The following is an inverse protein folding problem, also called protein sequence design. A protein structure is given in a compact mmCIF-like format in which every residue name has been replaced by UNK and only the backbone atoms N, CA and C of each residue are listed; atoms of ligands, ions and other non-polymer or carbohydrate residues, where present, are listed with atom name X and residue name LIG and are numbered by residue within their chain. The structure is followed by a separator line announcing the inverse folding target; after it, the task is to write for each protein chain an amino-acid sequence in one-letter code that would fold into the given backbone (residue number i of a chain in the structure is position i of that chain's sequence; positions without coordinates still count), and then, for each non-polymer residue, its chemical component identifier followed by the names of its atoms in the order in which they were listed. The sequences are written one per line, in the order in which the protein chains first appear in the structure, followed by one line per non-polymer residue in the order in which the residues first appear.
data_IF_897353783607
#
_entry.id   IF_897353783607
#
_cell.length_a   1.000
_cell.length_b   1.000
_cell.length_c   1.000
_cell.angle_alpha   90.00
_cell.angle_beta   90.00
_cell.angle_gamma   90.00
#
_symmetry.space_group_name_H-M   'P 1'
#
loop_
_entity.id
_entity.type
_entity.pdbx_description
1 polymer ?
#
# COMPACT_ATOMS: atom_id res chain seq x y z
N UNK A 1 9.76 55.52 14.93
CA UNK A 1 10.15 54.27 14.42
C UNK A 1 9.12 53.23 14.45
N UNK A 2 8.43 52.91 13.72
CA UNK A 2 7.28 51.87 13.06
C UNK A 2 8.03 50.62 13.46
N UNK A 3 7.43 49.57 13.25
CA UNK A 3 8.10 48.38 14.16
C UNK A 3 7.55 47.43 13.01
N UNK A 4 8.55 47.20 11.96
CA UNK A 4 8.07 46.25 10.73
C UNK A 4 8.45 44.83 10.65
N UNK A 5 7.16 43.95 11.66
CA UNK A 5 7.57 42.65 11.39
C UNK A 5 6.67 42.29 10.46
N UNK A 6 6.94 41.47 9.68
CA UNK A 6 6.56 40.50 9.00
C UNK A 6 5.21 39.93 9.21
N UNK A 7 4.06 40.24 9.25
CA UNK A 7 2.96 38.99 9.95
C UNK A 7 3.05 38.11 8.39
N UNK A 8 3.17 36.65 8.40
CA UNK A 8 3.43 35.80 7.40
C UNK A 8 3.22 34.71 8.14
N UNK A 9 2.22 34.50 9.20
CA UNK A 9 1.54 33.17 9.45
C UNK A 9 -0.02 33.43 9.52
N UNK A 10 -0.41 33.39 7.33
CA UNK A 10 -2.05 33.17 7.00
C UNK A 10 -2.28 31.54 7.44
N UNK A 11 -3.32 31.41 7.99
CA UNK A 11 -4.27 30.42 8.21
C UNK A 11 -3.79 29.33 7.21
N UNK A 12 -3.19 27.94 7.54
CA UNK A 12 -2.56 27.10 6.91
C UNK A 12 -3.93 26.07 7.62
N UNK A 13 -4.85 25.90 7.10
CA UNK A 13 -6.06 24.99 7.74
C UNK A 13 -5.73 23.59 7.59
N UNK A 14 -6.26 22.80 8.45
CA UNK A 14 -5.98 21.84 9.50
C UNK A 14 -6.21 20.86 7.80
N UNK A 15 -6.94 21.35 7.27
CA UNK A 15 -7.23 20.38 5.88
C UNK A 15 -6.43 20.60 4.59
N UNK A 16 -6.21 22.09 4.47
CA UNK A 16 -5.01 21.94 3.33
C UNK A 16 -3.24 21.48 3.82
N UNK A 17 -3.32 21.42 5.18
CA UNK A 17 -1.94 21.02 5.57
C UNK A 17 -2.22 19.31 4.68
N UNK A 18 -3.00 18.60 5.56
CA UNK A 18 -3.88 16.86 5.50
C UNK A 18 -3.83 17.39 3.38
N UNK A 19 -4.26 17.63 2.92
CA UNK A 19 -4.53 17.71 1.27
C UNK A 19 -2.62 17.86 0.89
N UNK A 20 -1.64 18.80 1.38
CA UNK A 20 -0.51 19.03 0.93
C UNK A 20 0.04 17.86 1.13
N UNK A 21 0.16 17.34 2.40
CA UNK A 21 1.18 16.39 3.11
C UNK A 21 0.57 15.37 2.30
N UNK A 22 -0.54 14.45 1.76
CA UNK A 22 -1.00 13.29 1.62
C UNK A 22 -0.27 13.18 -0.20
N UNK A 23 -0.62 14.67 -0.38
CA UNK A 23 -0.06 14.33 -1.63
C UNK A 23 1.40 14.68 -2.28
N UNK A 24 2.45 14.84 -1.07
CA UNK A 24 3.92 14.90 -1.00
C UNK A 24 4.45 13.46 -0.75
N UNK A 25 3.68 13.03 0.34
CA UNK A 25 3.50 11.53 0.70
C UNK A 25 3.38 10.74 -0.57
N UNK A 26 2.99 10.61 -1.03
CA UNK A 26 2.20 10.29 -2.31
C UNK A 26 3.45 10.30 -3.59
N UNK A 27 4.26 11.00 -3.80
CA UNK A 27 4.86 11.41 -5.10
C UNK A 27 6.69 10.86 -4.30
N UNK A 28 6.86 10.90 -2.78
CA UNK A 28 7.83 9.92 -2.73
C UNK A 28 8.05 8.50 -2.98
N UNK A 29 7.11 7.96 -2.32
CA UNK A 29 6.73 6.51 -1.98
C UNK A 29 6.49 5.54 -3.19
N UNK A 30 5.93 5.96 -4.39
CA UNK A 30 5.33 5.23 -5.64
C UNK A 30 6.12 5.99 -6.54
N UNK A 31 7.25 5.56 -7.17
CA UNK A 31 7.75 5.90 -8.53
C UNK A 31 6.75 4.99 -9.64
N UNK A 32 5.33 5.23 -9.70
CA UNK A 32 4.55 4.93 -10.71
C UNK A 32 4.69 5.84 -11.90
N UNK A 33 5.46 5.16 -13.37
CA UNK A 33 5.54 6.04 -14.23
C UNK A 33 3.65 5.83 -14.61
N UNK A 34 3.44 7.21 -15.04
CA UNK A 34 2.23 7.97 -15.18
C UNK A 34 2.71 7.83 -16.83
N UNK A 35 2.08 6.28 -17.13
CA UNK A 35 2.57 5.91 -18.43
C UNK A 35 3.09 4.33 -18.46
N UNK A 36 2.98 3.65 -17.29
CA UNK A 36 3.18 2.11 -17.59
C UNK A 36 2.17 1.63 -17.58
N UNK A 37 1.03 1.39 -18.83
CA UNK A 37 0.49 0.08 -19.07
C UNK A 37 0.65 -0.76 -17.84
N UNK A 38 -0.53 -0.80 -17.41
CA UNK A 38 -0.88 -2.30 -16.18
C UNK A 38 -0.47 -3.34 -17.40
N UNK A 39 0.92 -3.94 -17.29
CA UNK A 39 1.07 -5.27 -17.64
C UNK A 39 -0.18 -6.27 -17.13
N UNK A 40 -1.11 -6.39 -18.26
CA UNK A 40 -2.55 -7.45 -17.53
C UNK A 40 -1.49 -8.66 -17.76
N UNK A 41 -0.95 -9.15 -15.91
CA UNK A 41 -0.56 -10.20 -16.25
C UNK A 41 -1.28 -11.95 -16.94
N UNK A 42 -0.43 -12.48 -17.24
CA UNK A 42 -1.53 -13.49 -18.85
C UNK A 42 -2.10 -14.01 -17.40
N UNK A 43 -3.54 -14.27 -17.92
CA UNK A 43 -4.23 -14.66 -17.16
C UNK A 43 -5.87 -13.67 -16.65
N UNK A 44 -5.82 -12.31 -16.67
CA UNK A 44 -6.32 -10.98 -16.38
C UNK A 44 -6.07 -10.95 -14.68
N UNK A 45 -5.10 -11.50 -14.45
CA UNK A 45 -5.15 -11.06 -12.57
C UNK A 45 -4.33 -9.64 -12.52
N UNK A 46 -4.87 -9.13 -11.95
CA UNK A 46 -4.56 -7.43 -11.29
C UNK A 46 -3.43 -7.33 -10.12
N UNK A 47 -2.35 -7.11 -10.77
CA UNK A 47 -1.05 -6.77 -9.09
C UNK A 47 -1.06 -5.41 -9.44
N UNK A 48 -1.92 -4.38 -7.81
CA UNK A 48 -1.08 -3.59 -8.18
C UNK A 48 0.20 -2.71 -7.38
N UNK A 49 0.81 -3.72 -6.97
CA UNK A 49 1.99 -3.86 -6.33
C UNK A 49 2.79 -5.10 -6.10
N UNK A 50 3.76 -5.41 -5.55
CA UNK A 50 4.50 -6.48 -5.07
C UNK A 50 3.93 -7.31 -3.91
N UNK A 51 3.07 -6.78 -3.30
CA UNK A 51 2.44 -7.52 -2.15
C UNK A 51 1.25 -8.25 -2.03
N UNK A 52 0.18 -7.47 -3.53
CA UNK A 52 -1.16 -8.10 -3.79
C UNK A 52 -1.28 -8.48 -5.07
N UNK A 53 -2.25 -9.56 -5.48
CA UNK A 53 -2.78 -10.01 -6.90
C UNK A 53 -4.12 -9.98 -6.59
N UNK A 54 -4.84 -10.10 -7.17
CA UNK A 54 -6.53 -9.82 -7.18
C UNK A 54 -6.78 -10.49 -8.63
N UNK A 55 -7.36 -11.56 -8.80
CA UNK A 55 -7.50 -12.26 -9.91
C UNK A 55 -9.18 -11.73 -10.78
N UNK A 56 -9.59 -12.23 -11.24
CA UNK A 56 -11.30 -11.62 -12.50
C UNK A 56 -11.98 -12.15 -11.69
N UNK A 57 -12.53 -13.03 -10.67
CA UNK A 57 -13.43 -13.81 -9.75
C UNK A 57 -13.03 -12.86 -7.89
N UNK A 58 -12.28 -12.02 -8.26
CA UNK A 58 -11.89 -11.00 -7.35
C UNK A 58 -11.08 -12.33 -5.83
N UNK A 59 -10.60 -13.13 -6.45
CA UNK A 59 -9.77 -13.70 -4.80
C UNK A 59 -8.74 -12.84 -4.97
N UNK A 60 -7.92 -13.01 -3.89
CA UNK A 60 -6.85 -11.80 -3.53
C UNK A 60 -5.48 -12.75 -2.69
N UNK A 61 -4.66 -12.71 -3.45
CA UNK A 61 -3.22 -13.63 -2.93
C UNK A 61 -2.60 -12.72 -2.64
N UNK A 62 -2.23 -12.75 -1.53
CA UNK A 62 -0.82 -11.71 -0.47
C UNK A 62 0.49 -12.29 -0.61
N UNK A 63 0.96 -11.74 -1.07
CA UNK A 63 2.30 -12.29 -1.07
C UNK A 63 3.27 -12.02 0.12
N UNK A 64 3.32 -12.81 0.93
CA UNK A 64 4.62 -13.03 2.01
C UNK A 64 5.80 -12.44 2.19
N UNK A 65 5.99 -11.64 2.77
CA UNK A 65 7.71 -11.30 2.90
C UNK A 65 8.61 -12.04 3.93
N UNK A 66 7.56 -12.28 5.00
CA UNK A 66 8.29 -13.39 6.28
C UNK A 66 7.67 -14.84 6.39
N UNK A 67 8.96 -15.39 6.58
CA UNK A 67 8.33 -16.77 7.12
C UNK A 67 7.90 -17.06 8.27
N UNK A 68 6.36 -17.87 7.85
CA UNK A 68 5.57 -18.58 9.02
C UNK A 68 7.16 -19.69 9.58
N UNK A 69 6.93 -19.44 11.24
CA UNK A 69 8.09 -20.59 12.15
C UNK A 69 6.83 -20.88 13.47
N UNK A 70 5.83 -20.38 13.56
CA UNK A 70 4.97 -21.19 14.20
C UNK A 70 4.75 -19.43 15.53
N UNK A 71 5.08 -18.50 14.87
CA UNK A 71 4.98 -16.91 15.47
C UNK A 71 3.79 -16.48 14.96
N UNK A 72 2.91 -16.47 14.27
CA UNK A 72 1.97 -16.38 13.12
C UNK A 72 1.90 -15.02 12.44
N UNK A 73 3.00 -15.03 11.65
CA UNK A 73 3.22 -14.26 10.68
C UNK A 73 1.99 -14.37 9.47
N UNK A 74 1.93 -15.32 9.34
CA UNK A 74 0.93 -15.71 8.32
C UNK A 74 -0.69 -15.76 8.46
N UNK A 75 -0.81 -15.07 9.84
CA UNK A 75 -2.30 -14.67 10.16
C UNK A 75 -2.00 -12.76 10.18
N UNK A 76 -1.13 -12.66 11.15
CA UNK A 76 -0.97 -11.34 11.10
C UNK A 76 -0.69 -10.15 10.41
N UNK A 77 0.13 -10.71 9.64
CA UNK A 77 0.68 -9.79 8.30
C UNK A 77 -0.82 -9.64 7.16
N UNK A 78 -1.31 -10.81 6.52
CA UNK A 78 -2.09 -10.60 6.14
C UNK A 78 -3.35 -10.15 6.42
N UNK A 79 -2.86 -10.09 7.69
CA UNK A 79 -4.63 -9.21 8.44
C UNK A 79 -4.13 -7.66 8.23
N UNK A 80 -3.26 -7.43 8.50
CA UNK A 80 -2.74 -5.68 7.92
C UNK A 80 -3.19 -5.16 6.41
N UNK A 81 -2.70 -6.16 5.80
CA UNK A 81 -3.31 -6.12 4.49
C UNK A 81 -4.82 -5.61 3.88
N UNK A 82 -5.12 -6.92 4.34
CA UNK A 82 -6.79 -7.08 4.04
C UNK A 82 -7.65 -6.47 4.43
N UNK A 83 -6.91 -5.74 5.68
CA UNK A 83 -7.65 -4.46 6.31
C UNK A 83 -8.04 -3.38 5.85
N UNK A 84 -6.48 -3.04 5.35
CA UNK A 84 -6.42 -1.85 4.47
C UNK A 84 -6.82 -2.01 2.87
N UNK A 85 -7.03 -2.81 2.36
CA UNK A 85 -7.36 -3.47 0.99
C UNK A 85 -9.11 -3.20 0.96
N UNK A 86 -9.60 -3.33 1.90
CA UNK A 86 -11.48 -3.64 2.52
C UNK A 86 -11.60 -5.34 1.96
N UNK A 87 -10.88 -6.11 1.63
CA UNK A 87 -10.72 -7.71 1.32
C UNK A 87 -11.61 -7.83 1.87
N UNK A 88 -12.51 -9.21 1.48
CA UNK A 88 -13.12 -10.04 2.08
C UNK A 88 -12.32 -11.74 2.78
N UNK A 89 -11.83 -11.49 3.85
CA UNK A 89 -11.14 -12.49 4.50
C UNK A 89 -11.16 -13.85 4.21
N UNK A 90 -12.56 -13.96 3.66
CA UNK A 90 -12.89 -15.79 3.35
C UNK A 90 -12.06 -15.93 1.82
N UNK A 91 -11.80 -14.85 0.75
CA UNK A 91 -11.20 -14.76 -0.34
C UNK A 91 -9.73 -14.35 -0.29
N UNK A 92 -9.16 -14.34 0.92
CA UNK A 92 -7.52 -14.05 0.75
C UNK A 92 -6.42 -15.31 0.91
N UNK A 93 -5.76 -15.57 0.02
CA UNK A 93 -4.94 -16.72 0.04
C UNK A 93 -3.66 -16.11 0.10
N UNK A 94 -2.43 -17.15 0.51
CA UNK A 94 -1.44 -16.15 0.92
C UNK A 94 -0.47 -16.99 0.12
N UNK A 95 0.42 -16.37 -0.42
CA UNK A 95 2.09 -17.25 -1.03
C UNK A 95 3.00 -16.62 -0.74
N UNK A 96 4.43 -17.28 -0.47
CA UNK A 96 5.22 -16.74 0.12
C UNK A 96 6.09 -16.41 -0.83
N UNK A 97 7.22 -14.91 -0.85
CA UNK A 97 7.26 -14.11 -1.51
C UNK A 97 8.86 -14.76 -2.25
N UNK A 98 8.84 -14.25 -3.57
CA UNK A 98 10.28 -14.92 -4.11
C UNK A 98 11.28 -14.70 -3.15
N UNK A 99 12.81 -14.93 -4.01
CA UNK A 99 13.80 -13.93 -3.65
C UNK A 99 13.98 -12.91 -4.26
N UNK A 100 13.62 -11.84 -3.60
CA UNK A 100 13.77 -10.25 -4.19
C UNK A 100 13.87 -9.37 -2.75
N UNK A 101 15.03 -8.84 -3.31
CA UNK A 101 15.92 -7.87 -1.99
C UNK A 101 15.07 -6.76 -2.22
N UNK A 102 14.64 -6.47 -3.33
CA UNK A 102 14.33 -5.09 -3.98
C UNK A 102 12.82 -4.70 -3.67
N UNK A 103 11.80 -6.25 -3.41
CA UNK A 103 10.67 -5.58 -3.11
C UNK A 103 9.86 -6.13 -1.75
N UNK A 104 11.29 -7.43 -1.12
CA UNK A 104 10.45 -8.33 -0.11
C UNK A 104 11.81 -7.66 0.82
N UNK A 105 12.39 -7.29 0.87
CA UNK A 105 13.77 -7.05 2.28
C UNK A 105 13.01 -6.16 3.04
N UNK A 106 13.21 -7.07 4.42
CA UNK A 106 12.71 -6.28 5.57
C UNK A 106 13.68 -5.04 6.06
N UNK A 107 12.57 -3.96 6.16
CA UNK A 107 13.32 -2.48 6.02
C UNK A 107 13.99 -2.37 7.31
N UNK A 108 13.89 -3.26 8.56
CA UNK A 108 15.02 -3.15 9.46
C UNK A 108 16.14 -3.96 9.27
N UNK A 109 16.22 -4.61 9.08
CA UNK A 109 17.07 -5.90 8.56
C UNK A 109 17.97 -5.38 7.22
N UNK A 110 17.78 -4.30 6.10
CA UNK A 110 17.99 -4.45 4.60
C UNK A 110 18.63 -5.72 4.29
N UNK A 111 17.51 -7.22 4.21
CA UNK A 111 17.92 -8.15 3.19
C UNK A 111 16.67 -8.93 3.87
N UNK A 112 16.55 -9.75 2.72
CA UNK A 112 14.83 -10.46 3.06
C UNK A 112 15.25 -11.38 3.77
N UNK A 113 15.06 -11.60 5.05
CA UNK A 113 14.96 -12.25 6.55
C UNK A 113 14.02 -11.89 7.04
N UNK A 114 13.73 -13.34 7.93
CA UNK A 114 12.81 -13.38 9.19
C UNK A 114 13.46 -13.35 10.12
N UNK A 115 13.24 -12.26 11.58
CA UNK A 115 14.35 -12.86 12.77
C UNK A 115 14.06 -11.51 13.74
N UNK A 116 14.48 -11.13 14.55
CA UNK A 116 14.90 -10.29 15.67
C UNK A 116 13.40 -9.60 15.92
N UNK A 117 12.65 -10.75 16.01
CA UNK A 117 11.02 -10.16 16.93
C UNK A 117 10.36 -9.37 15.98
N UNK A 118 10.70 -8.77 14.40
CA UNK A 118 10.49 -7.41 14.11
C UNK A 118 9.61 -7.57 12.81
N UNK A 119 9.22 -8.93 12.72
CA UNK A 119 8.25 -8.98 11.37
C UNK A 119 6.91 -7.83 11.16
N UNK A 120 6.18 -7.88 12.56
CA UNK A 120 4.77 -7.13 12.72
C UNK A 120 5.86 -5.43 12.11
N UNK A 121 6.34 -4.66 13.00
CA UNK A 121 6.77 -3.73 13.49
C UNK A 121 7.70 -3.37 11.87
N UNK A 122 8.22 -3.79 11.27
CA UNK A 122 9.22 -3.51 10.22
C UNK A 122 8.14 -3.60 8.82
N UNK A 123 6.88 -4.57 8.81
CA UNK A 123 6.41 -4.21 7.64
C UNK A 123 4.88 -3.52 8.11
N UNK A 124 4.49 -3.21 8.97
CA UNK A 124 3.28 -2.43 9.25
C UNK A 124 3.54 -1.63 8.12
N UNK A 125 3.99 0.06 8.46
CA UNK A 125 3.56 1.13 7.38
C UNK A 125 3.90 0.79 5.75
N UNK A 126 4.66 -0.12 5.43
CA UNK A 126 5.25 -0.59 3.79
C UNK A 126 3.49 -1.46 3.30
N UNK A 127 2.56 -2.72 4.57
CA UNK A 127 2.06 -3.06 3.64
C UNK A 127 0.51 -2.54 3.94
N UNK A 128 0.63 -1.53 4.95
CA UNK A 128 -0.51 -0.48 5.15
C UNK A 128 -0.89 0.17 4.07
N UNK A 129 0.51 0.61 3.34
CA UNK A 129 0.15 1.70 2.17
C UNK A 129 0.02 0.88 1.16
N UNK A 130 0.71 -0.46 0.81
CA UNK A 130 0.58 -1.03 -0.08
C UNK A 130 -1.27 -1.34 0.08
N UNK A 131 -1.71 -1.96 0.79
CA UNK A 131 -2.96 -2.67 0.78
C UNK A 131 -3.88 -1.12 0.92
N UNK A 132 -4.07 -0.02 0.80
CA UNK A 132 -4.62 1.58 0.84
C UNK A 132 -4.38 2.05 -0.55
N UNK A 133 -3.32 1.60 -1.01
CA UNK A 133 -2.98 2.20 -2.62
C UNK A 133 -3.73 1.11 -3.42
N UNK A 134 -3.80 0.22 -2.99
CA UNK A 134 -4.24 -0.74 -3.83
C UNK A 134 -6.07 -0.48 -4.05
N UNK A 135 -6.56 -0.15 -3.18
CA UNK A 135 -7.80 0.08 -2.46
C UNK A 135 -8.43 1.15 -3.35
N UNK A 136 -7.17 2.23 -3.12
CA UNK A 136 -7.43 3.49 -4.27
C UNK A 136 -7.42 2.78 -5.80
N UNK A 137 -7.27 2.35 -6.32
CA UNK A 137 -6.99 2.26 -7.71
C UNK A 137 -8.20 1.29 -8.19
N UNK A 138 -8.60 0.44 -6.84
CA UNK A 138 -10.04 -0.34 -7.31
C UNK A 138 -11.34 0.52 -7.47
N UNK A 139 -11.16 1.93 -6.05
CA UNK A 139 -12.45 2.69 -6.25
C UNK A 139 -12.10 3.50 -7.19
N UNK A 140 -11.20 4.32 -7.78
CA UNK A 140 -10.88 5.34 -8.69
C UNK A 140 -11.29 3.88 -10.38
N UNK A 141 -11.21 2.68 -10.35
CA UNK A 141 -11.57 1.97 -11.85
C UNK A 141 -12.73 2.10 -11.51
N UNK A 142 -13.62 1.88 -10.16
CA UNK A 142 -15.26 1.44 -10.38
C UNK A 142 -15.70 2.79 -10.72
N UNK A 143 -15.44 3.88 -10.13
CA UNK A 143 -15.53 5.64 -10.32
C UNK A 143 -15.96 5.98 -11.29
N UNK A 144 -14.46 5.60 -12.24
CA UNK A 144 -14.96 5.62 -13.77
C UNK A 144 -15.52 4.55 -14.35
N UNK A 145 -15.55 3.74 -14.33
CA UNK A 145 -16.48 2.53 -15.01
C UNK A 145 -17.79 3.26 -14.69
N UNK A 146 -18.69 3.25 -14.00
CA UNK A 146 -19.43 4.00 -13.26
C UNK A 146 -20.18 5.37 -13.53
N UNK A 147 -19.03 6.38 -14.13
CA UNK A 147 -18.81 7.56 -14.33
C UNK A 147 -19.27 8.36 -13.23
N UNK A 148 -19.29 8.25 -12.41
CA UNK A 148 -19.52 9.00 -10.57
C UNK A 148 -18.25 9.82 -10.03
N UNK A 149 -17.83 10.50 -9.42
CA UNK A 149 -16.95 11.01 -8.62
C UNK A 149 -16.04 9.66 -7.51
N UNK A 150 -14.97 9.36 -7.48
CA UNK A 150 -14.36 8.29 -6.20
C UNK A 150 -14.56 8.77 -4.80
N UNK A 151 -15.27 9.82 -4.56
CA UNK A 151 -15.36 10.34 -3.00
C UNK A 151 -16.86 9.91 -3.08
N UNK A 152 -17.85 9.52 -4.09
CA UNK A 152 -19.08 9.43 -3.53
C UNK A 152 -18.79 8.04 -3.24
#
# INVERSE_FOLDING_TARGET
MPDDRPEVLSHVSRRGLLGTAAGAAFLFGFHLPIGAQSQAAEGGTFAPNAFIKIDRQGDVTLIMPQVEMGQGTYTSIPMILAEELDADWNRVRLEHAPPDETHYANPVLGVQATGNSNSIRAFWTPLRQAGAGARACLVQAAAGGWGVPAAE
#
